data_IF_413152813164
#
_entry.id   IF_413152813164
#
_cell.length_a   1.000
_cell.length_b   1.000
_cell.length_c   1.000
_cell.angle_alpha   90.00
_cell.angle_beta   90.00
_cell.angle_gamma   90.00
#
_symmetry.space_group_name_H-M   'P 1'
#
loop_
_entity.id
_entity.type
_entity.pdbx_description
1 polymer ?
#
# COMPACT_ATOMS: atom_id res chain seq x y z
N UNK A 1 6.75 -17.16 -0.23
CA UNK A 1 7.14 -15.69 -0.84
C UNK A 1 7.11 -14.65 0.23
N UNK A 2 7.63 -14.17 1.08
CA UNK A 2 7.38 -13.18 1.72
C UNK A 2 7.24 -11.48 1.51
N UNK A 3 7.46 -11.23 0.53
CA UNK A 3 7.62 -10.01 -0.17
C UNK A 3 7.30 -9.99 -1.78
N UNK A 4 6.74 -8.76 -2.24
CA UNK A 4 6.19 -8.77 -3.81
C UNK A 4 7.55 -8.03 -4.33
N UNK A 5 7.65 -7.24 -3.68
CA UNK A 5 8.82 -6.14 -4.60
C UNK A 5 9.71 -5.65 -3.41
N UNK A 6 10.97 -5.60 -3.67
CA UNK A 6 12.23 -5.11 -2.67
C UNK A 6 11.94 -3.47 -3.30
N UNK A 7 12.39 -3.12 -1.36
CA UNK A 7 12.50 -1.16 -1.80
C UNK A 7 13.27 -0.67 -2.82
N UNK A 8 14.40 -1.37 -3.16
CA UNK A 8 15.15 -0.69 -4.19
C UNK A 8 14.57 -0.18 -5.51
N UNK A 9 14.04 -1.83 -5.81
CA UNK A 9 13.54 -2.29 -6.95
C UNK A 9 11.68 -0.40 -7.53
N UNK A 10 10.83 -0.58 -6.23
CA UNK A 10 9.84 0.01 -6.07
C UNK A 10 10.33 1.76 -6.23
N UNK A 11 11.81 1.94 -5.65
CA UNK A 11 11.80 3.50 -6.28
C UNK A 11 12.46 3.81 -7.75
N UNK A 12 12.35 2.52 -8.58
CA UNK A 12 12.64 2.75 -9.89
C UNK A 12 11.15 2.66 -10.96
N UNK A 13 9.97 2.31 -10.22
CA UNK A 13 8.87 2.04 -10.71
C UNK A 13 7.75 3.32 -10.73
N UNK A 14 7.84 4.35 -10.60
CA UNK A 14 8.00 5.73 -11.18
C UNK A 14 6.34 5.79 -12.11
N UNK A 15 6.71 4.65 -13.25
CA UNK A 15 5.59 4.78 -14.14
C UNK A 15 4.62 3.49 -14.17
N UNK A 16 4.43 2.72 -12.61
CA UNK A 16 3.14 1.46 -12.53
C UNK A 16 2.57 2.59 -11.95
N UNK A 17 1.33 2.01 -12.88
CA UNK A 17 0.20 2.64 -12.65
C UNK A 17 -1.02 2.03 -12.08
N UNK A 18 -0.93 0.31 -12.07
CA UNK A 18 -1.80 -0.51 -10.97
C UNK A 18 -1.07 -1.65 -10.29
N UNK A 19 -1.59 -1.60 -9.38
CA UNK A 19 -0.76 -3.26 -8.51
C UNK A 19 -1.93 -3.73 -8.23
N UNK A 20 -1.98 -4.93 -8.38
CA UNK A 20 -2.95 -5.82 -8.13
C UNK A 20 -2.07 -7.33 -7.33
N UNK A 21 -2.45 -7.29 -6.08
CA UNK A 21 -1.81 -8.64 -5.79
C UNK A 21 -3.37 -9.39 -5.04
N UNK A 22 -3.35 -10.60 -5.50
CA UNK A 22 -4.46 -11.66 -4.92
C UNK A 22 -4.10 -13.15 -5.07
N UNK A 23 -4.77 -13.27 -3.72
CA UNK A 23 -4.70 -15.01 -3.75
C UNK A 23 -2.99 -15.71 -3.04
N UNK A 24 -2.26 -14.23 -2.35
CA UNK A 24 -1.26 -14.80 -1.49
C UNK A 24 -1.70 -15.53 -0.10
N UNK A 25 -1.61 -16.23 0.40
CA UNK A 25 -1.48 -16.42 1.52
C UNK A 25 -0.47 -16.31 2.83
N UNK A 26 0.95 -16.43 2.30
CA UNK A 26 2.20 -16.40 2.77
C UNK A 26 2.62 -14.79 2.93
N UNK A 27 2.07 -13.76 1.77
CA UNK A 27 2.87 -13.47 2.29
C UNK A 27 2.56 -11.80 3.21
N UNK A 28 3.66 -11.72 3.99
CA UNK A 28 3.56 -10.87 4.91
C UNK A 28 3.55 -8.80 4.79
N UNK A 29 4.80 -8.83 3.63
CA UNK A 29 4.79 -7.77 3.33
C UNK A 29 4.79 -7.60 1.72
N UNK A 30 4.20 -6.23 1.28
CA UNK A 30 4.05 -6.04 -0.78
C UNK A 30 5.50 -5.20 -0.90
N UNK A 31 6.15 -4.53 0.09
CA UNK A 31 7.43 -3.84 -0.49
C UNK A 31 8.09 -4.35 1.01
N UNK A 32 9.07 -4.91 0.30
CA UNK A 32 10.22 -4.76 1.65
C UNK A 32 11.16 -5.06 1.27
N UNK A 33 12.57 -5.03 2.61
CA UNK A 33 13.72 -5.06 1.65
C UNK A 33 14.31 -6.33 2.15
N UNK A 34 14.52 -7.10 1.14
CA UNK A 34 15.52 -8.40 1.29
C UNK A 34 16.88 -8.21 1.46
N UNK A 35 17.36 -7.32 2.39
CA UNK A 35 18.72 -7.60 3.25
C UNK A 35 20.01 -7.47 2.25
N UNK A 36 19.41 -6.98 1.10
CA UNK A 36 21.21 -7.35 0.05
C UNK A 36 21.44 -6.22 -0.82
N UNK A 37 20.85 -4.92 -0.21
CA UNK A 37 20.80 -3.39 -0.10
C UNK A 37 21.20 -2.85 0.53
N UNK A 38 22.79 -2.42 1.24
CA UNK A 38 22.62 -1.76 2.66
C UNK A 38 22.52 -0.05 1.83
N UNK A 39 21.69 0.22 0.87
CA UNK A 39 21.07 1.65 0.88
C UNK A 39 19.33 0.95 0.65
N UNK A 40 18.78 0.27 1.10
CA UNK A 40 17.48 0.16 0.99
C UNK A 40 16.98 0.43 2.85
N UNK A 41 17.14 1.88 3.01
CA UNK A 41 16.45 1.59 4.20
C UNK A 41 14.51 1.58 4.01
N UNK A 42 14.26 0.48 4.25
CA UNK A 42 12.75 0.00 4.19
C UNK A 42 12.21 1.36 5.10
N UNK A 43 12.35 2.05 5.86
CA UNK A 43 11.82 3.05 6.52
C UNK A 43 11.74 4.02 5.94
N UNK A 44 12.16 4.56 4.30
CA UNK A 44 12.09 5.64 3.58
C UNK A 44 10.88 5.46 2.66
N UNK A 45 10.41 6.50 2.44
CA UNK A 45 9.12 6.86 1.65
C UNK A 45 9.22 6.17 0.14
N UNK A 46 8.36 5.68 -0.31
CA UNK A 46 7.88 4.86 -1.57
C UNK A 46 7.01 5.64 -2.18
N UNK A 47 7.63 6.79 -3.71
CA UNK A 47 6.79 7.32 -4.43
C UNK A 47 6.50 6.39 -5.29
N UNK A 48 5.39 6.46 -5.52
CA UNK A 48 4.92 6.26 -6.63
C UNK A 48 3.89 6.69 -7.40
N UNK A 49 4.49 7.99 -8.15
CA UNK A 49 3.42 9.59 -8.96
C UNK A 49 2.55 8.88 -9.68
N UNK A 50 2.68 7.60 -10.46
CA UNK A 50 1.83 7.18 -11.92
C UNK A 50 0.42 6.58 -11.38
N UNK A 51 0.57 6.20 -10.02
CA UNK A 51 -0.24 4.65 -9.49
C UNK A 51 -1.47 4.94 -9.40
N UNK A 52 -2.36 4.71 -10.27
CA UNK A 52 -3.56 5.27 -10.41
C UNK A 52 -4.67 3.93 -9.48
N UNK A 53 -4.32 2.75 -9.23
CA UNK A 53 -5.00 1.47 -8.67
C UNK A 53 -4.29 0.65 -7.49
N UNK A 54 -4.77 0.30 -6.58
CA UNK A 54 -4.08 -0.31 -5.66
C UNK A 54 -5.34 -1.62 -5.23
N UNK A 55 -4.87 -2.94 -5.26
CA UNK A 55 -5.99 -3.86 -4.74
C UNK A 55 -5.26 -5.15 -4.45
N UNK A 56 -5.35 -5.35 -3.30
CA UNK A 56 -5.21 -6.30 -2.40
C UNK A 56 -6.31 -7.52 -1.91
N UNK A 57 -6.04 -8.59 -2.47
CA UNK A 57 -7.03 -9.22 -2.09
C UNK A 57 -6.65 -10.64 -1.28
N UNK A 58 -7.80 -11.24 -0.66
CA UNK A 58 -7.19 -12.61 0.29
C UNK A 58 -5.64 -12.58 0.26
N UNK A 59 -5.24 -11.68 1.25
CA UNK A 59 -3.86 -11.87 1.30
C UNK A 59 -3.91 -11.85 3.72
N UNK A 60 -4.15 -13.03 3.63
CA UNK A 60 -4.37 -13.58 4.80
C UNK A 60 -3.42 -13.41 5.92
N UNK A 61 -2.03 -13.31 5.77
CA UNK A 61 -0.97 -13.02 6.47
C UNK A 61 -0.42 -11.01 6.04
N UNK A 62 -0.59 -10.40 5.42
CA UNK A 62 -0.23 -9.39 4.97
C UNK A 62 -0.41 -8.53 6.56
N UNK A 63 1.28 -8.13 6.67
CA UNK A 63 1.02 -7.50 8.27
C UNK A 63 1.26 -5.61 7.38
N UNK A 64 2.24 -6.03 6.77
CA UNK A 64 2.43 -4.50 6.20
C UNK A 64 2.38 -3.54 4.83
N UNK A 65 1.98 -3.13 4.33
CA UNK A 65 2.15 -2.86 2.56
C UNK A 65 4.35 -2.37 2.23
N UNK A 66 4.02 -1.24 3.20
CA UNK A 66 6.05 -1.21 3.27
C UNK A 66 5.56 -0.55 4.69
N UNK A 67 7.35 -0.69 5.31
CA UNK A 67 7.34 0.36 6.60
C UNK A 67 7.77 1.91 6.67
N UNK A 68 8.10 2.41 5.40
CA UNK A 68 7.37 3.71 5.22
C UNK A 68 6.85 4.09 4.39
N UNK A 69 6.34 5.76 4.28
CA UNK A 69 5.44 6.78 4.10
C UNK A 69 5.18 5.93 2.28
N UNK A 70 4.26 5.46 1.65
CA UNK A 70 3.88 5.52 0.28
C UNK A 70 3.19 6.72 -0.41
N UNK A 71 3.94 7.65 -0.87
CA UNK A 71 3.71 9.21 -2.04
C UNK A 71 3.10 8.70 -2.81
N UNK A 72 1.49 8.85 -2.92
CA UNK A 72 0.54 8.52 -4.75
C UNK A 72 -0.52 9.47 -4.90
N UNK A 73 0.16 10.36 -5.35
CA UNK A 73 -0.60 11.82 -6.35
C UNK A 73 -1.58 11.53 -7.10
N UNK A 74 -1.51 10.56 -8.15
CA UNK A 74 -2.33 9.94 -8.82
C UNK A 74 -3.48 8.91 -8.50
N UNK A 75 -3.57 8.23 -7.75
CA UNK A 75 -4.26 7.65 -6.84
C UNK A 75 -5.43 7.38 -7.26
N UNK A 76 -6.36 6.92 -7.47
CA UNK A 76 -7.90 6.43 -8.33
C UNK A 76 -8.91 5.53 -7.33
N UNK A 77 -8.22 4.30 -7.55
CA UNK A 77 -9.18 3.35 -7.09
C UNK A 77 -7.88 2.89 -5.96
N UNK A 78 -8.94 2.37 -4.72
CA UNK A 78 -8.11 1.60 -3.78
C UNK A 78 -9.15 -0.08 -3.63
N UNK A 79 -8.30 -0.57 -3.56
CA UNK A 79 -9.50 -1.75 -3.38
C UNK A 79 -8.81 -2.77 -2.11
N UNK A 80 -9.10 -3.20 -1.11
CA UNK A 80 -8.44 -3.80 0.20
C UNK A 80 -10.01 -4.87 1.01
N UNK A 81 -9.79 -6.07 0.19
CA UNK A 81 -10.48 -7.60 0.72
C UNK A 81 -9.86 -8.74 1.22
N UNK A 82 -10.43 -8.93 2.29
CA UNK A 82 -9.84 -10.30 2.82
C UNK A 82 -8.44 -10.41 3.19
N UNK A 83 -8.24 -8.80 3.63
CA UNK A 83 -6.33 -9.10 4.36
C UNK A 83 -6.42 -8.46 5.78
N UNK A 84 -7.07 -9.28 6.32
CA UNK A 84 -7.53 -9.79 7.81
C UNK A 84 -6.43 -9.63 9.20
N UNK A 85 -5.42 -9.56 8.63
CA UNK A 85 -4.10 -8.98 9.21
C UNK A 85 -3.31 -7.72 9.31
N UNK A 86 -3.98 -6.90 8.14
CA UNK A 86 -3.28 -5.68 7.82
C UNK A 86 -4.30 -5.02 8.75
N UNK A 87 -3.46 -3.58 9.42
CA UNK A 87 -4.09 -2.87 10.47
C UNK A 87 -4.00 -1.20 9.76
N UNK A 88 -2.96 -1.26 8.82
CA UNK A 88 -2.40 0.56 8.07
C UNK A 88 -2.20 0.41 6.89
N UNK A 89 -2.89 1.31 5.93
CA UNK A 89 -2.23 1.62 4.91
C UNK A 89 -1.05 2.87 4.64
N UNK A 90 -0.08 2.70 4.42
CA UNK A 90 0.69 3.38 4.17
C UNK A 90 0.53 4.76 4.09
N UNK A 91 -0.59 4.80 2.61
CA UNK A 91 -0.41 6.27 2.02
C UNK A 91 -0.59 7.67 2.88
N UNK A 92 0.32 8.67 2.75
CA UNK A 92 0.35 9.63 3.03
C UNK A 92 -0.35 10.22 2.21
N UNK A 93 -1.72 11.32 2.26
CA UNK A 93 -2.07 11.97 1.84
C UNK A 93 -2.09 13.74 2.63
N UNK A 94 -0.64 13.82 1.75
CA UNK A 94 -0.07 14.95 2.58
C UNK A 94 -1.37 16.58 2.67
N UNK A 95 -1.38 16.67 4.02
CA UNK A 95 -2.53 17.98 4.65
C UNK A 95 -4.09 18.21 4.30
N UNK A 96 -4.68 17.72 3.27
CA UNK A 96 -5.52 17.74 2.72
C UNK A 96 -6.51 16.94 3.67
N UNK A 97 -7.62 17.46 4.20
CA UNK A 97 -8.99 17.04 4.99
C UNK A 97 -9.83 16.11 4.11
N UNK A 98 -9.78 15.51 2.59
CA UNK A 98 -9.84 15.13 2.05
C UNK A 98 -9.45 14.53 1.31
N UNK A 99 -9.82 13.30 1.12
CA UNK A 99 -9.26 11.71 -0.19
C UNK A 99 -8.96 12.76 -1.18
N UNK A 100 -7.61 12.08 -1.57
CA UNK A 100 -6.74 12.64 -2.98
C UNK A 100 -7.36 12.79 -3.79
N UNK A 101 -7.18 13.68 -4.65
CA UNK A 101 -8.03 14.80 -5.73
C UNK A 101 -9.06 13.33 -6.36
N UNK A 102 -8.35 12.44 -7.20
CA UNK A 102 -8.26 11.99 -7.71
C UNK A 102 -9.36 10.22 -7.07
N UNK A 103 -9.18 10.11 -6.24
CA UNK A 103 -9.84 8.92 -5.67
C UNK A 103 -11.27 8.79 -5.89
N UNK A 104 -11.52 7.99 -6.86
CA UNK A 104 -13.05 7.71 -6.93
C UNK A 104 -13.66 6.24 -6.40
N UNK A 105 -13.17 5.56 -6.09
CA UNK A 105 -13.43 3.89 -5.76
C UNK A 105 -12.48 3.50 -4.63
N UNK A 106 -13.70 3.40 -4.06
CA UNK A 106 -12.74 2.82 -2.52
C UNK A 106 -13.33 1.75 -2.34
N UNK A 107 -12.66 0.24 -2.17
CA UNK A 107 -13.78 -0.73 -2.40
C UNK A 107 -12.75 -1.79 -0.78
N UNK A 108 -13.19 -1.55 0.19
CA UNK A 108 -12.95 -1.76 1.69
C UNK A 108 -13.94 -3.39 1.61
N UNK A 109 -13.16 -4.18 2.16
CA UNK A 109 -13.33 -5.25 3.15
C UNK A 109 -14.22 -4.80 4.44
N UNK A 110 -15.37 -5.61 4.76
CA UNK A 110 -16.37 -5.45 6.32
C UNK A 110 -15.10 -5.54 7.40
N UNK A 111 -14.24 -6.45 7.61
CA UNK A 111 -13.17 -6.37 8.46
C UNK A 111 -11.92 -5.38 8.56
N UNK A 112 -11.77 -4.55 7.23
CA UNK A 112 -10.61 -3.89 7.33
C UNK A 112 -11.48 -2.78 7.24
N UNK A 113 -12.44 -2.18 7.15
CA UNK A 113 -13.45 -0.86 7.30
C UNK A 113 -12.92 -0.34 8.00
N UNK A 114 -12.70 -0.55 9.63
CA UNK A 114 -12.59 -0.01 10.84
C UNK A 114 -11.69 0.10 10.65
N UNK A 115 -10.08 0.03 10.77
CA UNK A 115 -9.00 0.18 10.86
C UNK A 115 -8.62 1.68 9.60
N UNK A 116 -9.21 0.77 8.59
CA UNK A 116 -9.01 1.64 6.85
C UNK A 116 -9.19 3.06 7.31
N UNK A 117 -10.37 3.59 7.88
CA UNK A 117 -11.19 4.60 8.22
C UNK A 117 -10.62 5.80 9.01
N UNK A 118 -10.19 4.67 10.62
CA UNK A 118 -9.75 5.37 11.03
C UNK A 118 -8.06 6.12 11.09
N UNK A 119 -7.65 5.46 10.38
CA UNK A 119 -6.30 5.67 9.34
C UNK A 119 -6.22 6.49 8.45
N UNK A 120 -7.53 7.25 7.73
CA UNK A 120 -7.22 8.46 6.84
C UNK A 120 -7.71 9.27 7.09
N UNK A 121 -8.56 9.05 8.12
CA UNK A 121 -9.28 10.64 8.57
C UNK A 121 -8.90 10.71 9.54
N UNK A 122 -8.01 12.09 9.84
CA UNK A 122 -7.24 12.83 10.75
C UNK A 122 -8.67 12.92 11.94
N UNK A 123 -8.71 12.95 12.98
CA UNK A 123 -9.31 13.07 14.06
C UNK A 123 -9.22 15.01 14.06
#
# INVERSE_FOLDING_TARGET
MKMLLPWSLVQNLLNLQKMDVSNFHEMEEIIGDNGKDPTANSSDNVTLPKSKVFSLKNLSKLKSICKGTMICDSIVSISILKCTVLKKFPLHLDGQPYAPRFLKDIKIGREEKQWFLHGCVPN
#
